data_IF_311074941703
#
_entry.id   IF_311074941703
#
_cell.length_a   1.000
_cell.length_b   1.000
_cell.length_c   1.000
_cell.angle_alpha   90.00
_cell.angle_beta   90.00
_cell.angle_gamma   90.00
#
_symmetry.space_group_name_H-M   'P 1'
#
loop_
_entity.id
_entity.type
_entity.pdbx_description
1 polymer ?
#
# COMPACT_ATOMS: atom_id res chain seq x y z
N UNK A 1 28.04 -18.27 -60.46
CA UNK A 1 26.90 -17.94 -60.05
C UNK A 1 26.97 -18.45 -58.48
N UNK A 2 27.37 -17.53 -57.63
CA UNK A 2 26.66 -17.73 -56.11
C UNK A 2 27.43 -16.55 -55.13
N UNK A 3 26.84 -15.60 -55.09
CA UNK A 3 26.93 -14.12 -54.02
C UNK A 3 25.93 -13.74 -53.58
N UNK A 4 24.75 -14.38 -53.66
CA UNK A 4 23.45 -13.73 -53.08
C UNK A 4 23.07 -13.92 -51.58
N UNK A 5 23.57 -15.05 -50.87
CA UNK A 5 22.97 -15.76 -49.67
C UNK A 5 23.84 -15.02 -48.25
N UNK A 6 24.53 -14.16 -48.57
CA UNK A 6 25.58 -13.77 -47.09
C UNK A 6 24.60 -12.34 -46.64
N UNK A 7 23.54 -11.46 -47.51
CA UNK A 7 23.23 -10.02 -47.43
C UNK A 7 21.82 -10.26 -46.74
N UNK A 8 21.40 -11.24 -46.79
CA UNK A 8 20.14 -11.68 -46.09
C UNK A 8 19.99 -11.67 -44.39
N UNK A 9 21.25 -12.56 -44.24
CA UNK A 9 21.59 -12.90 -42.35
C UNK A 9 21.50 -12.01 -41.97
N UNK A 10 22.20 -10.78 -42.42
CA UNK A 10 23.13 -9.24 -41.77
C UNK A 10 21.63 -8.44 -41.34
N UNK A 11 21.04 -8.56 -42.48
CA UNK A 11 19.79 -7.06 -42.41
C UNK A 11 18.77 -7.92 -41.15
N UNK A 12 18.27 -9.27 -41.07
CA UNK A 12 17.36 -10.41 -40.12
C UNK A 12 18.52 -9.54 -38.57
N UNK A 13 19.43 -9.93 -38.53
CA UNK A 13 20.52 -9.28 -36.91
C UNK A 13 20.46 -8.06 -36.65
N UNK A 14 20.52 -7.26 -37.98
CA UNK A 14 20.07 -5.97 -37.89
C UNK A 14 18.70 -5.58 -37.38
N UNK A 15 17.73 -6.32 -38.16
CA UNK A 15 16.45 -6.19 -37.41
C UNK A 15 15.91 -6.11 -36.10
N UNK A 16 16.61 -7.57 -35.60
CA UNK A 16 16.21 -7.79 -33.71
C UNK A 16 17.42 -6.89 -32.87
N UNK A 17 18.48 -6.30 -33.64
CA UNK A 17 19.22 -5.22 -33.06
C UNK A 17 18.51 -3.99 -32.33
N UNK A 18 18.34 -4.02 -33.56
CA UNK A 18 17.11 -2.41 -34.01
C UNK A 18 15.86 -2.56 -32.88
N UNK A 19 15.13 -3.70 -32.95
CA UNK A 19 14.08 -4.04 -32.65
C UNK A 19 14.36 -3.54 -31.00
N UNK A 20 14.83 -4.66 -30.36
CA UNK A 20 15.43 -4.38 -29.20
C UNK A 20 16.18 -3.18 -28.56
N UNK A 21 17.16 -2.56 -29.42
CA UNK A 21 17.62 -1.19 -29.23
C UNK A 21 16.71 -0.36 -28.95
N UNK A 22 16.57 -0.20 -29.83
CA UNK A 22 15.60 1.29 -30.16
C UNK A 22 14.73 1.71 -29.53
N UNK A 23 13.09 0.54 -29.17
CA UNK A 23 12.49 0.66 -28.72
C UNK A 23 12.86 0.59 -27.20
N UNK A 24 13.77 0.50 -26.51
CA UNK A 24 14.26 0.62 -24.77
C UNK A 24 14.74 2.36 -24.86
N UNK A 25 15.35 2.64 -26.07
CA UNK A 25 16.38 4.53 -26.10
C UNK A 25 14.95 4.97 -26.84
N UNK A 26 13.90 5.12 -27.30
CA UNK A 26 13.01 5.70 -27.73
C UNK A 26 11.58 5.55 -26.81
N UNK A 27 11.30 5.20 -26.20
CA UNK A 27 10.50 5.53 -25.30
C UNK A 27 11.15 6.39 -24.63
N UNK A 28 10.68 7.96 -25.11
CA UNK A 28 10.46 9.13 -24.35
C UNK A 28 9.95 8.44 -23.05
N UNK A 29 10.85 9.00 -21.98
CA UNK A 29 9.62 9.02 -20.82
C UNK A 29 9.05 9.71 -20.62
N UNK A 30 7.64 9.71 -20.77
CA UNK A 30 6.72 10.40 -20.37
C UNK A 30 7.16 12.68 -19.73
N UNK A 31 7.07 12.96 -20.41
CA UNK A 31 7.33 14.31 -19.97
C UNK A 31 7.41 14.37 -17.84
N UNK A 32 8.70 14.41 -17.93
CA UNK A 32 9.04 14.54 -16.63
C UNK A 32 7.99 15.73 -15.27
N UNK A 33 7.14 15.70 -14.89
CA UNK A 33 6.01 16.27 -14.22
C UNK A 33 6.51 17.01 -13.57
N UNK A 34 7.72 16.53 -13.22
CA UNK A 34 8.98 17.24 -11.97
C UNK A 34 8.47 16.03 -10.72
N UNK A 35 7.71 14.84 -10.75
CA UNK A 35 7.79 14.12 -10.31
C UNK A 35 8.75 13.10 -10.22
N UNK A 36 9.44 12.66 -9.72
CA UNK A 36 10.38 11.86 -10.00
C UNK A 36 9.73 10.73 -9.66
N UNK A 37 9.14 9.44 -10.65
CA UNK A 37 9.05 8.76 -9.98
C UNK A 37 10.19 7.63 -9.26
N UNK A 38 9.89 7.99 -8.08
CA UNK A 38 11.04 7.35 -7.45
C UNK A 38 11.18 5.53 -7.47
N UNK A 39 11.12 5.06 -8.94
CA UNK A 39 11.64 4.15 -8.87
C UNK A 39 12.42 2.78 -7.55
N UNK A 40 11.73 2.19 -6.80
CA UNK A 40 12.73 1.37 -5.69
C UNK A 40 13.11 0.90 -6.23
N UNK A 41 14.56 0.67 -5.29
CA UNK A 41 16.05 0.52 -5.64
C UNK A 41 15.55 -1.68 -5.83
N UNK A 42 16.06 -2.10 -6.45
CA UNK A 42 15.68 -3.55 -6.45
C UNK A 42 15.89 -4.00 -5.39
N UNK A 43 15.26 -4.97 -4.98
CA UNK A 43 15.32 -5.83 -3.47
C UNK A 43 16.42 -6.31 -3.35
N UNK A 44 16.84 -7.26 -4.77
CA UNK A 44 17.37 -8.73 -4.85
C UNK A 44 18.96 -8.20 -5.10
N UNK A 45 19.14 -7.18 -5.47
CA UNK A 45 20.54 -5.93 -5.95
C UNK A 45 20.70 -5.42 -4.31
N UNK A 46 20.73 -5.37 -3.49
CA UNK A 46 20.85 -5.40 -2.25
C UNK A 46 21.99 -6.54 -1.92
N UNK A 47 23.11 -5.65 -1.78
CA UNK A 47 24.17 -6.39 -1.55
C UNK A 47 23.95 -6.80 0.13
N UNK A 48 24.46 -7.95 0.52
CA UNK A 48 24.61 -8.64 1.98
C UNK A 48 23.13 -8.54 2.81
N UNK A 49 23.31 -8.13 4.15
CA UNK A 49 21.86 -7.76 4.68
C UNK A 49 20.97 -8.74 5.06
N UNK A 50 21.48 -10.27 4.72
CA UNK A 50 20.61 -11.68 4.82
C UNK A 50 19.59 -11.56 5.91
N UNK A 51 19.84 -11.24 6.88
CA UNK A 51 19.03 -11.06 8.11
C UNK A 51 17.42 -10.51 7.96
N UNK A 52 18.01 -8.95 7.76
CA UNK A 52 16.90 -7.69 7.36
C UNK A 52 16.30 -8.35 6.01
N UNK A 53 16.84 -8.77 4.78
CA UNK A 53 16.52 -8.92 3.61
C UNK A 53 15.25 -10.44 4.36
N UNK A 54 16.04 -11.70 4.67
CA UNK A 54 15.17 -12.90 5.16
C UNK A 54 13.55 -12.54 5.90
N UNK A 55 14.11 -11.24 7.53
CA UNK A 55 12.87 -10.83 8.11
C UNK A 55 11.56 -10.28 7.30
N UNK A 56 12.22 -9.31 6.33
CA UNK A 56 10.92 -8.65 5.55
C UNK A 56 10.50 -9.65 4.68
N UNK A 57 11.32 -10.46 4.25
CA UNK A 57 10.04 -11.71 3.07
C UNK A 57 9.51 -12.27 3.99
N UNK A 58 10.09 -13.01 5.10
CA UNK A 58 8.63 -13.37 5.98
C UNK A 58 7.82 -12.74 6.77
N UNK A 59 8.03 -11.98 7.13
CA UNK A 59 6.06 -10.79 7.02
C UNK A 59 5.76 -10.55 6.12
N UNK A 60 6.20 -10.63 5.05
CA UNK A 60 5.11 -10.15 3.60
C UNK A 60 4.43 -11.96 3.22
N UNK A 61 5.54 -13.09 3.60
CA UNK A 61 4.67 -14.01 3.33
C UNK A 61 3.94 -14.15 4.34
N UNK A 62 4.16 -14.78 5.39
CA UNK A 62 3.25 -15.11 6.64
C UNK A 62 2.56 -13.23 8.19
N UNK A 63 1.28 -13.38 7.44
CA UNK A 63 0.52 -11.80 8.11
C UNK A 63 0.78 -11.75 9.79
N UNK A 64 0.69 -13.15 9.89
CA UNK A 64 0.53 -13.62 11.52
C UNK A 64 1.77 -12.60 12.43
N UNK A 65 2.67 -12.65 11.55
CA UNK A 65 3.72 -11.85 12.16
C UNK A 65 3.97 -10.55 12.74
N UNK A 66 2.82 -10.02 12.31
CA UNK A 66 2.39 -8.38 12.65
C UNK A 66 3.55 -7.09 12.20
N UNK A 67 4.73 -7.48 12.19
CA UNK A 67 5.65 -6.51 11.38
C UNK A 67 7.10 -6.96 11.50
N UNK A 68 8.02 -5.85 10.89
CA UNK A 68 9.52 -6.21 11.63
C UNK A 68 10.59 -5.00 11.94
N UNK A 69 10.96 -5.65 13.25
CA UNK A 69 11.78 -4.03 14.01
C UNK A 69 12.91 -4.34 13.13
N UNK A 70 13.57 -3.14 12.58
CA UNK A 70 14.60 -2.64 12.33
C UNK A 70 15.73 -2.26 13.21
N UNK A 71 16.58 -3.07 13.82
CA UNK A 71 17.48 -1.99 14.50
C UNK A 71 19.34 -2.11 14.31
N UNK A 72 19.80 -0.73 14.05
CA UNK A 72 21.02 -0.58 13.38
C UNK A 72 21.48 0.69 13.05
N UNK A 73 22.78 1.08 13.06
CA UNK A 73 22.55 2.34 12.85
C UNK A 73 22.59 2.96 11.40
N UNK A 74 22.42 4.43 11.85
CA UNK A 74 21.93 5.31 9.94
C UNK A 74 22.32 4.80 9.39
N UNK A 75 22.33 5.16 7.98
CA UNK A 75 22.79 4.80 6.89
C UNK A 75 22.91 3.68 6.13
N UNK A 76 22.54 2.26 6.93
CA UNK A 76 23.06 0.88 6.48
C UNK A 76 21.83 0.83 5.70
N UNK A 77 20.96 1.49 5.08
CA UNK A 77 19.99 0.83 3.80
C UNK A 77 18.52 0.67 4.64
N UNK A 78 18.13 0.45 5.73
CA UNK A 78 16.99 0.04 6.49
C UNK A 78 15.87 0.52 5.29
N UNK A 79 16.07 1.88 5.35
CA UNK A 79 14.65 2.34 4.19
C UNK A 79 14.58 1.98 3.47
N UNK A 80 15.70 1.80 2.65
CA UNK A 80 16.27 1.60 1.24
C UNK A 80 15.26 0.14 1.00
N UNK A 81 15.98 -0.52 1.74
CA UNK A 81 15.24 -1.89 1.63
C UNK A 81 14.04 -2.41 2.19
N UNK A 82 13.21 -1.20 2.76
CA UNK A 82 11.56 -1.37 3.18
C UNK A 82 11.15 -0.88 1.52
N UNK A 83 11.77 0.16 1.31
CA UNK A 83 10.65 0.64 -0.11
C UNK A 83 11.07 -0.19 -1.32
N UNK A 84 12.19 -1.17 -1.58
CA UNK A 84 12.36 -2.21 -2.33
C UNK A 84 11.37 -3.25 -2.19
N UNK A 85 10.88 -3.48 -0.93
CA UNK A 85 9.89 -4.89 -0.76
C UNK A 85 9.14 -4.64 -2.08
N UNK A 86 8.26 -3.13 -2.17
CA UNK A 86 6.55 -3.26 -2.82
C UNK A 86 7.38 -3.22 -3.99
N UNK A 87 8.59 -3.45 -5.34
CA UNK A 87 8.69 -3.50 -6.14
C UNK A 87 8.71 -5.05 -6.42
N UNK A 88 8.58 -6.18 -5.36
CA UNK A 88 8.21 -7.73 -5.47
C UNK A 88 7.06 -8.16 -4.72
N UNK A 89 6.35 -7.08 -4.28
CA UNK A 89 5.27 -7.85 -3.93
C UNK A 89 4.14 -7.26 -4.77
N UNK A 90 2.84 -8.64 -5.12
CA UNK A 90 1.96 -8.39 -6.05
C UNK A 90 1.30 -7.78 -5.46
N UNK A 91 -0.21 -7.48 -6.40
CA UNK A 91 -0.93 -5.98 -6.30
C UNK A 91 -1.92 -6.75 -5.31
N UNK A 92 -2.59 -5.61 -5.08
CA UNK A 92 -3.22 -5.48 -3.35
C UNK A 92 -4.81 -5.18 -3.75
N UNK A 93 -5.56 -5.68 -3.59
CA UNK A 93 -7.04 -4.95 -3.49
C UNK A 93 -6.96 -3.80 -2.88
N UNK A 94 -7.47 -2.77 -3.60
CA UNK A 94 -7.93 -1.94 -2.82
C UNK A 94 -9.58 -1.27 -2.94
N UNK A 95 -10.11 -0.39 -1.78
CA UNK A 95 -11.39 -0.25 -2.11
C UNK A 95 -11.33 1.32 -2.84
N UNK A 96 -12.14 1.11 -3.66
CA UNK A 96 -12.37 2.36 -4.42
C UNK A 96 -13.22 3.72 -3.89
N UNK A 97 -13.97 3.36 -2.16
CA UNK A 97 -14.95 3.66 -2.14
C UNK A 97 -14.20 4.50 -0.75
N UNK A 98 -14.92 5.56 -0.67
CA UNK A 98 -14.54 6.53 0.97
C UNK A 98 -14.20 6.22 1.68
N UNK A 99 -15.02 4.78 2.50
CA UNK A 99 -15.28 4.10 3.81
C UNK A 99 -13.99 3.30 3.81
N UNK A 100 -13.41 2.91 2.17
CA UNK A 100 -12.62 2.10 2.40
C UNK A 100 -12.42 0.70 2.76
N UNK A 101 -14.03 -0.20 2.56
CA UNK A 101 -14.81 -1.63 2.69
C UNK A 101 -14.45 -1.92 1.73
N UNK A 102 -13.78 -3.15 1.37
CA UNK A 102 -13.69 -4.37 0.27
C UNK A 102 -15.09 -5.01 0.01
N UNK A 103 -15.04 -5.55 -0.54
CA UNK A 103 -16.25 -6.48 -1.30
C UNK A 103 -16.52 -7.32 -0.22
N UNK A 104 -14.94 -8.24 0.57
CA UNK A 104 -15.22 -9.50 1.67
C UNK A 104 -15.66 -8.99 2.34
N UNK A 105 -15.52 -7.29 3.02
CA UNK A 105 -15.73 -6.95 4.48
C UNK A 105 -17.67 -6.69 4.21
N UNK A 106 -18.40 -6.41 3.03
CA UNK A 106 -19.74 -6.32 2.97
C UNK A 106 -19.93 -7.19 2.94
N UNK A 107 -19.51 -8.90 2.20
CA UNK A 107 -19.81 -9.89 2.34
C UNK A 107 -20.40 -10.74 3.78
N UNK A 108 -19.33 -10.25 4.43
CA UNK A 108 -19.84 -10.70 6.12
C UNK A 108 -20.06 -9.97 6.86
N UNK A 109 -21.02 -9.13 6.75
CA UNK A 109 -21.67 -8.30 7.43
C UNK A 109 -23.27 -8.70 6.75
N UNK A 110 -24.09 -8.57 8.17
CA UNK A 110 -25.46 -8.49 7.54
C UNK A 110 -26.20 -7.39 6.93
N UNK A 111 -26.98 -7.67 6.12
CA UNK A 111 -27.66 -6.87 5.01
C UNK A 111 -27.58 -4.95 5.95
N UNK A 112 -28.65 -5.37 6.86
CA UNK A 112 -28.96 -4.30 7.32
C UNK A 112 -27.97 -3.45 8.22
N UNK A 113 -26.92 -4.29 8.63
CA UNK A 113 -25.56 -3.60 9.22
C UNK A 113 -24.79 -2.96 8.47
N UNK A 114 -24.65 -3.91 7.18
CA UNK A 114 -23.43 -3.27 6.06
C UNK A 114 -24.30 -2.02 5.37
N UNK A 115 -25.76 -1.83 5.33
CA UNK A 115 -26.24 -0.93 5.12
C UNK A 115 -26.15 0.55 6.06
N UNK A 116 -26.10 0.29 7.36
CA UNK A 116 -26.24 1.51 8.32
C UNK A 116 -24.66 2.25 8.29
N UNK A 117 -23.93 0.73 7.99
CA UNK A 117 -22.50 1.23 8.45
C UNK A 117 -21.62 2.22 7.15
N UNK A 118 -22.01 1.61 5.99
CA UNK A 118 -21.56 1.38 4.90
C UNK A 118 -22.77 2.13 3.49
N UNK A 119 -23.15 2.70 3.69
CA UNK A 119 -24.15 3.22 2.92
C UNK A 119 -24.41 3.22 0.96
N UNK A 120 -23.29 4.11 0.74
CA UNK A 120 -22.81 4.46 -0.03
C UNK A 120 -22.21 3.28 -1.20
N UNK A 121 -21.04 2.59 -0.30
CA UNK A 121 -20.29 1.41 -0.75
C UNK A 121 -21.47 -0.25 -0.82
N UNK A 122 -22.41 -0.23 -0.29
CA UNK A 122 -23.38 -1.37 0.02
C UNK A 122 -24.31 -0.98 -0.90
N UNK A 123 -25.00 -0.14 -1.42
CA UNK A 123 -25.76 0.55 -2.70
C UNK A 123 -24.79 0.17 -3.39
N UNK A 124 -23.69 0.41 -3.95
CA UNK A 124 -22.59 0.08 -5.23
C UNK A 124 -22.69 -1.34 -5.35
N UNK A 125 -21.87 -1.84 -4.42
CA UNK A 125 -22.20 -3.15 -4.39
C UNK A 125 -23.44 -3.95 -4.85
N UNK A 126 -24.33 -3.56 -4.35
CA UNK A 126 -26.33 -4.25 -4.72
C UNK A 126 -26.12 -4.11 -5.95
N UNK A 127 -25.86 -2.93 -6.55
CA UNK A 127 -25.84 -2.87 -8.21
C UNK A 127 -25.12 -3.63 -8.83
N UNK A 128 -24.07 -4.59 -8.44
CA UNK A 128 -22.98 -5.11 -9.06
C UNK A 128 -22.03 -3.81 -9.53
N UNK A 129 -21.91 -2.65 -9.05
CA UNK A 129 -20.81 -2.30 -9.34
C UNK A 129 -19.45 -2.31 -8.71
N UNK A 130 -18.56 -2.12 -9.50
CA UNK A 130 -17.04 -2.26 -8.86
C UNK A 130 -16.50 -1.48 -7.61
N UNK A 131 -16.38 -1.47 -6.49
CA UNK A 131 -16.13 -1.32 -5.16
C UNK A 131 -14.37 -1.09 -5.08
N UNK A 132 -13.96 -2.40 -5.37
CA UNK A 132 -12.39 -2.15 -5.53
C UNK A 132 -11.15 -2.31 -7.06
N UNK A 133 -10.30 -2.19 -6.20
CA UNK A 133 -9.47 -2.48 -7.59
C UNK A 133 -8.15 -3.05 -7.19
N UNK A 134 -7.34 -3.49 -8.58
CA UNK A 134 -5.92 -4.13 -7.84
C UNK A 134 -5.29 -2.96 -7.80
N UNK A 135 -4.64 -2.35 -7.14
CA UNK A 135 -3.15 -1.68 -7.14
C UNK A 135 -1.72 -2.32 -6.78
N UNK A 136 -0.70 -1.56 -7.49
CA UNK A 136 0.56 -1.75 -6.60
C UNK A 136 0.76 -1.38 -4.79
N UNK A 137 1.56 -2.48 -4.08
CA UNK A 137 1.26 -2.70 -2.88
C UNK A 137 2.02 -1.17 -2.42
N UNK A 138 1.21 -0.05 -1.49
CA UNK A 138 2.36 1.50 -1.05
C UNK A 138 2.77 1.14 -0.23
N UNK A 139 4.02 2.17 0.55
CA UNK A 139 4.69 2.04 1.51
C UNK A 139 3.86 3.61 2.12
N UNK A 140 3.34 3.52 3.07
CA UNK A 140 2.27 4.39 3.82
C UNK A 140 3.06 4.98 4.91
N UNK A 141 3.98 5.86 4.95
CA UNK A 141 4.77 6.33 5.92
C UNK A 141 4.01 6.95 7.01
N UNK A 142 4.45 6.79 8.23
CA UNK A 142 3.92 7.46 9.47
C UNK A 142 5.35 8.73 9.83
N UNK A 143 4.17 9.95 9.65
CA UNK A 143 4.89 10.81 10.24
C UNK A 143 5.31 10.97 12.05
N UNK A 144 6.93 10.91 12.05
CA UNK A 144 6.82 11.68 13.31
C UNK A 144 6.41 12.60 14.41
N UNK A 145 5.70 13.50 14.06
CA UNK A 145 4.88 14.79 14.48
C UNK A 145 3.14 14.24 14.04
N UNK A 146 2.91 12.76 14.10
CA UNK A 146 1.38 12.20 14.01
C UNK A 146 0.64 12.68 15.04
N UNK A 147 -0.11 12.99 14.47
CA UNK A 147 -1.22 13.13 16.26
C UNK A 147 -2.18 11.44 16.08
N UNK A 148 -3.07 11.13 16.95
CA UNK A 148 -3.55 9.81 17.51
C UNK A 148 -4.83 9.91 16.62
N UNK A 149 -4.90 11.04 16.16
CA UNK A 149 -6.27 11.62 15.16
C UNK A 149 -6.01 10.99 13.75
N UNK A 150 -4.83 11.30 13.38
CA UNK A 150 -4.28 11.79 12.24
C UNK A 150 -3.56 9.59 11.42
N UNK A 151 -3.53 9.45 12.76
CA UNK A 151 -2.96 7.56 12.44
C UNK A 151 -4.27 6.99 12.90
N UNK A 152 -5.66 7.38 13.57
CA UNK A 152 -7.02 6.33 13.40
C UNK A 152 -8.12 6.94 12.62
N UNK A 153 -8.12 8.39 12.00
CA UNK A 153 -8.96 8.86 11.34
C UNK A 153 -9.57 9.46 12.75
N UNK A 154 -10.58 10.23 11.83
CA UNK A 154 -11.40 11.37 12.59
C UNK A 154 -12.99 11.01 12.21
N UNK A 155 -13.77 11.58 13.01
CA UNK A 155 -15.10 11.34 12.49
C UNK A 155 -15.42 13.78 12.20
N UNK A 156 -15.82 13.35 10.71
CA UNK A 156 -16.47 14.49 10.25
C UNK A 156 -17.34 15.22 10.98
N UNK A 157 -17.20 16.27 11.95
CA UNK A 157 -18.39 16.51 12.79
C UNK A 157 -19.04 17.76 11.86
N UNK A 158 -18.44 18.45 10.83
CA UNK A 158 -19.29 18.82 9.94
C UNK A 158 -20.26 18.13 9.28
N UNK A 159 -20.11 17.12 8.90
CA UNK A 159 -20.81 16.23 7.73
C UNK A 159 -22.37 15.87 8.90
N UNK A 160 -21.48 15.32 10.12
CA UNK A 160 -22.92 14.94 10.99
C UNK A 160 -24.05 15.86 11.19
N UNK A 161 -23.45 17.03 11.68
CA UNK A 161 -24.51 18.14 11.65
C UNK A 161 -25.24 18.65 10.62
N UNK A 162 -24.68 18.70 9.21
CA UNK A 162 -25.66 19.25 8.29
C UNK A 162 -26.28 18.17 7.21
N UNK A 163 -25.48 16.74 7.40
CA UNK A 163 -26.20 15.80 6.66
C UNK A 163 -27.25 14.46 7.64
N UNK A 164 -27.17 14.74 8.71
CA UNK A 164 -27.57 13.51 9.58
C UNK A 164 -26.17 12.38 8.96
N UNK A 165 -25.66 12.68 8.78
CA UNK A 165 -24.42 10.93 8.76
C UNK A 165 -23.51 10.98 9.18
N UNK A 166 -22.88 9.95 9.73
CA UNK A 166 -21.81 10.29 10.65
C UNK A 166 -20.44 9.54 9.55
N UNK A 167 -19.52 10.82 9.10
CA UNK A 167 -18.71 10.58 7.75
C UNK A 167 -17.25 10.08 8.45
N UNK A 168 -16.59 9.39 8.83
CA UNK A 168 -15.66 8.60 9.36
C UNK A 168 -14.16 8.98 8.33
N UNK A 169 -13.56 10.39 8.59
CA UNK A 169 -11.83 10.66 7.85
C UNK A 169 -11.17 9.67 7.85
N UNK A 170 -10.64 8.82 7.04
CA UNK A 170 -9.46 7.66 6.94
C UNK A 170 -8.22 8.10 7.41
N UNK A 171 -7.55 7.62 8.81
CA UNK A 171 -6.25 7.59 9.50
C UNK A 171 -5.50 6.89 8.32
N UNK A 172 -3.95 7.24 9.22
CA UNK A 172 -3.00 6.43 7.96
C UNK A 172 -3.23 5.05 8.20
N UNK A 173 -3.78 4.55 9.36
CA UNK A 173 -4.00 2.95 9.96
C UNK A 173 -4.89 2.50 8.44
N UNK A 174 -5.84 3.08 8.20
CA UNK A 174 -7.13 3.01 7.25
C UNK A 174 -6.30 2.79 6.05
N UNK A 175 -5.45 3.94 5.69
CA UNK A 175 -4.49 3.69 4.87
C UNK A 175 -3.37 2.86 4.37
N UNK A 176 -3.17 2.04 5.67
CA UNK A 176 -2.17 1.11 5.13
C UNK A 176 -2.61 -0.25 4.82
N UNK A 177 -4.36 -0.16 5.18
CA UNK A 177 -4.82 -1.64 4.67
C UNK A 177 -4.37 -2.45 3.22
N UNK A 178 -3.96 -3.20 3.72
CA UNK A 178 -3.19 -3.80 2.42
C UNK A 178 -2.06 -3.50 1.77
N UNK A 179 -1.25 -2.94 2.64
CA UNK A 179 -0.02 -2.06 2.19
C UNK A 179 0.69 -2.05 3.40
N UNK A 180 2.31 -1.89 2.69
CA UNK A 180 3.19 -1.32 3.77
C UNK A 180 3.22 -0.33 5.11
N UNK A 181 3.18 -0.59 6.29
CA UNK A 181 3.41 0.92 7.20
C UNK A 181 4.51 0.47 7.57
N UNK A 182 4.77 1.86 7.24
CA UNK A 182 6.51 1.95 7.86
C UNK A 182 6.79 3.32 8.55
N UNK A 183 7.49 2.97 9.64
CA UNK A 183 7.26 4.20 10.87
C UNK A 183 8.89 4.38 11.31
N UNK A 184 9.54 4.85 10.73
CA UNK A 184 10.48 5.42 11.25
C UNK A 184 11.30 5.94 12.83
N UNK A 185 11.96 5.58 13.16
CA UNK A 185 12.40 6.63 14.58
C UNK A 185 11.68 6.02 15.75
N UNK A 186 10.66 4.54 15.65
CA UNK A 186 9.81 4.14 16.71
C UNK A 186 9.35 4.43 18.15
N UNK A 187 11.09 5.15 18.53
CA UNK A 187 11.37 5.77 19.77
C UNK A 187 11.10 6.56 20.11
N UNK A 188 10.73 7.81 18.99
CA UNK A 188 10.39 9.32 19.14
C UNK A 188 8.77 9.37 18.63
N UNK A 189 8.14 8.25 18.97
CA UNK A 189 6.73 8.21 18.49
C UNK A 189 6.35 8.83 19.98
N UNK A 190 5.37 9.27 20.12
CA UNK A 190 4.03 9.09 21.38
C UNK A 190 3.55 7.24 21.64
N UNK A 191 3.67 6.92 23.14
CA UNK A 191 3.31 5.66 23.67
C UNK A 191 2.32 5.40 23.09
N UNK A 192 1.08 6.31 22.99
CA UNK A 192 -0.18 6.04 22.62
C UNK A 192 -0.12 5.43 21.18
N UNK A 193 0.07 6.25 20.67
CA UNK A 193 0.41 5.96 19.28
C UNK A 193 0.89 4.53 18.50
N UNK A 194 1.94 4.61 19.48
CA UNK A 194 2.82 3.10 19.55
C UNK A 194 1.80 1.69 19.88
N UNK A 195 1.01 1.97 20.85
CA UNK A 195 0.15 1.09 21.50
C UNK A 195 -0.54 0.77 20.29
N UNK A 196 -1.47 1.90 19.86
CA UNK A 196 -2.41 1.76 18.73
C UNK A 196 -1.91 0.97 17.35
N UNK A 197 -0.76 1.17 17.00
CA UNK A 197 -0.06 0.44 15.77
C UNK A 197 0.37 -1.33 15.97
N UNK A 198 0.66 -1.30 17.58
CA UNK A 198 0.99 -2.73 17.64
C UNK A 198 -0.65 -3.35 18.13
N UNK A 199 -1.85 -2.87 18.95
CA UNK A 199 -2.51 -3.13 18.67
C UNK A 199 -3.40 -3.45 16.95
N UNK A 200 -3.66 -2.56 16.38
CA UNK A 200 -3.82 -2.84 14.79
C UNK A 200 -3.22 -3.91 14.23
N UNK A 201 -1.76 -3.98 14.31
CA UNK A 201 -0.83 -5.13 13.51
C UNK A 201 -1.17 -6.32 14.31
N UNK A 202 -1.39 -6.11 15.23
CA UNK A 202 -1.44 -7.70 16.13
C UNK A 202 -3.24 -8.48 16.09
N UNK A 203 -4.46 -7.14 15.62
CA UNK A 203 -5.46 -7.83 15.56
C UNK A 203 -5.92 -7.91 14.17
N UNK A 204 -5.51 -7.36 13.39
CA UNK A 204 -5.88 -6.90 12.07
C UNK A 204 -6.83 -6.13 11.15
N UNK A 205 -7.24 -5.32 12.72
CA UNK A 205 -8.27 -4.10 12.61
C UNK A 205 -8.08 -3.67 13.96
N UNK A 206 -8.87 -2.04 13.58
CA UNK A 206 -8.86 -0.93 14.88
C UNK A 206 -10.37 -0.57 15.21
N UNK A 207 -9.69 -0.37 16.55
CA UNK A 207 -11.64 0.41 16.71
C UNK A 207 -11.22 1.50 17.41
N UNK A 208 -12.08 2.87 16.71
CA UNK A 208 -12.09 4.58 16.85
C UNK A 208 -13.14 4.83 17.74
N UNK A 209 -13.02 5.27 18.87
CA UNK A 209 -14.29 5.42 19.83
C UNK A 209 -14.34 7.05 19.93
N UNK A 210 -15.48 7.48 19.98
CA UNK A 210 -15.66 9.12 20.01
C UNK A 210 -16.71 9.08 20.76
N UNK A 211 -16.83 9.69 21.65
CA UNK A 211 -18.58 9.55 22.33
C UNK A 211 -18.83 8.21 22.17
N UNK A 212 -20.36 8.40 22.21
CA UNK A 212 -20.83 7.57 21.50
C UNK A 212 -21.02 6.69 20.28
N UNK A 213 -20.27 6.87 19.85
CA UNK A 213 -20.06 6.16 18.36
C UNK A 213 -18.85 5.43 18.38
N UNK A 214 -19.08 4.15 18.06
CA UNK A 214 -17.73 2.94 17.88
C UNK A 214 -17.45 2.56 16.59
N UNK A 215 -16.52 2.94 15.58
CA UNK A 215 -15.92 2.21 14.25
C UNK A 215 -15.07 1.54 14.82
N UNK A 216 -15.06 0.28 13.66
CA UNK A 216 -14.04 -0.86 13.58
C UNK A 216 -13.46 -0.68 12.14
N UNK A 217 -12.45 -0.37 11.85
CA UNK A 217 -11.46 -0.02 10.66
C UNK A 217 -10.81 -1.72 10.39
N UNK A 218 -10.36 -2.33 8.78
CA UNK A 218 -9.92 -3.07 9.03
C UNK A 218 -8.47 -2.74 8.79
N UNK A 219 -7.34 -3.42 8.87
CA UNK A 219 -5.98 -2.82 9.00
C UNK A 219 -5.04 -3.45 9.16
N UNK A 220 -4.99 -4.31 8.22
CA UNK A 220 -4.02 -5.40 7.43
C UNK A 220 -2.93 -5.25 7.25
N UNK A 221 -1.74 -4.59 7.65
CA UNK A 221 -0.71 -4.06 7.11
C UNK A 221 0.47 -5.42 7.45
N UNK A 222 1.72 -5.21 7.07
CA UNK A 222 2.87 -5.36 7.76
C UNK A 222 4.39 -4.22 8.05
#
# INVERSE_FOLDING_TARGET
MSDNDNTSQSSALLRLLNEHSYKRITDMPEPDLGLAENRPFPFFAIVGQIEMKTALLLAMINPTIGGVLLIGPRGIGKTTAVRSVTGILPHAEVSICEEGVLPEDLESLEAEEAMYLYPDCYEKYKQGETISRYEPVRLVELPLNARIEDVVGSINERAAIHRNQIRTERGILSRADNNILYVDEVNLLDDQIVDVILDAAAQGSYTVRRGAVVGTSGSRFV
#
